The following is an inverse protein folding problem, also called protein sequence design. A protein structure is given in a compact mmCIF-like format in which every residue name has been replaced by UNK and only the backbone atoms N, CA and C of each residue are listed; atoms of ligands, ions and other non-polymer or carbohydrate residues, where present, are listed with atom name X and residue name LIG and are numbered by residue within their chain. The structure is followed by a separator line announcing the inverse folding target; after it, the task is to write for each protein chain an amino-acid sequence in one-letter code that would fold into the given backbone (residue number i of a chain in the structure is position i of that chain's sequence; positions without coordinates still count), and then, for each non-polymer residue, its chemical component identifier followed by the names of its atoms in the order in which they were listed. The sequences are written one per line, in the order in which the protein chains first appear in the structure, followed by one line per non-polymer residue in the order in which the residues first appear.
data_IF_940100665409
#
_entry.id   IF_940100665409
#
_cell.length_a   1.000
_cell.length_b   1.000
_cell.length_c   1.000
_cell.angle_alpha   90.00
_cell.angle_beta   90.00
_cell.angle_gamma   90.00
#
_symmetry.space_group_name_H-M   'P 1'
#
loop_
_entity.id
_entity.type
_entity.pdbx_description
1 polymer ?
#
# COMPACT_ATOMS: atom_id res chain seq x y z
N UNK A 1 -33.64 42.19 56.22
CA UNK A 1 -31.93 42.04 55.87
C UNK A 1 -32.00 40.87 55.22
N UNK A 2 -32.02 41.07 53.81
CA UNK A 2 -31.79 40.10 52.55
C UNK A 2 -30.73 39.91 52.12
N UNK A 3 -30.26 38.85 52.67
CA UNK A 3 -28.78 38.38 51.78
C UNK A 3 -29.10 37.44 50.33
N UNK A 4 -28.75 37.90 49.10
CA UNK A 4 -28.51 37.43 48.08
C UNK A 4 -26.99 36.83 48.09
N UNK A 5 -27.53 35.51 47.81
CA UNK A 5 -26.26 34.50 47.48
C UNK A 5 -26.16 34.47 45.97
N UNK A 6 -24.82 35.32 45.41
CA UNK A 6 -24.80 35.52 44.35
C UNK A 6 -23.62 33.83 43.55
N UNK A 7 -23.79 32.65 43.38
CA UNK A 7 -23.52 31.94 42.58
C UNK A 7 -22.63 32.11 41.69
N UNK A 8 -20.96 32.10 41.74
CA UNK A 8 -20.12 32.39 40.44
C UNK A 8 -19.89 30.86 39.91
N UNK A 9 -20.61 30.88 38.49
CA UNK A 9 -20.40 29.79 37.69
C UNK A 9 -19.22 29.82 36.92
N UNK A 10 -18.00 29.07 37.88
CA UNK A 10 -16.72 28.54 37.24
C UNK A 10 -17.30 27.94 35.56
N UNK A 11 -17.36 28.76 34.59
CA UNK A 11 -16.84 27.68 33.31
C UNK A 11 -15.79 27.58 32.91
N UNK A 12 -15.08 26.07 33.63
CA UNK A 12 -13.97 25.73 32.48
C UNK A 12 -13.93 25.41 31.18
N UNK A 13 -13.50 26.57 30.34
CA UNK A 13 -13.20 26.11 28.81
C UNK A 13 -11.83 25.34 29.36
N UNK A 14 -12.32 23.99 28.76
CA UNK A 14 -11.20 22.84 28.11
C UNK A 14 -10.70 22.86 26.92
N UNK A 15 -9.64 24.04 26.53
CA UNK A 15 -9.01 24.25 25.49
C UNK A 15 -8.60 22.73 24.99
N UNK A 16 -9.54 22.30 23.94
CA UNK A 16 -8.83 21.04 23.67
C UNK A 16 -7.35 21.61 22.54
N UNK A 17 -6.76 21.51 23.24
CA UNK A 17 -5.50 21.72 21.97
C UNK A 17 -5.29 21.06 20.88
N UNK A 18 -5.87 20.97 19.85
CA UNK A 18 -5.71 20.12 18.18
C UNK A 18 -4.04 20.64 17.90
N UNK A 19 -3.73 19.47 18.39
CA UNK A 19 -2.06 19.27 17.58
C UNK A 19 -2.37 19.04 16.41
N UNK A 20 -1.75 19.44 15.90
CA UNK A 20 -2.46 19.36 14.21
C UNK A 20 -0.64 18.57 14.07
N UNK A 21 -1.15 17.17 13.09
CA UNK A 21 -0.51 16.71 11.97
C UNK A 21 0.84 17.65 11.67
N UNK A 22 2.16 16.96 12.13
CA UNK A 22 2.76 17.75 11.54
C UNK A 22 3.34 16.36 10.63
N UNK A 23 2.97 16.98 9.48
CA UNK A 23 3.90 16.32 8.06
C UNK A 23 5.42 16.46 7.99
N UNK A 24 6.24 15.61 7.58
CA UNK A 24 8.08 15.88 7.10
C UNK A 24 8.26 15.38 5.79
N UNK A 25 8.80 16.21 5.22
CA UNK A 25 8.93 15.62 3.89
C UNK A 25 10.61 14.95 4.18
N UNK A 26 11.40 13.67 4.19
CA UNK A 26 12.26 13.29 4.07
C UNK A 26 12.88 12.45 2.59
N UNK A 27 13.84 12.22 2.85
CA UNK A 27 14.61 12.11 1.14
C UNK A 27 15.50 10.79 2.11
N UNK A 28 15.35 9.96 1.29
CA UNK A 28 16.35 8.60 0.85
C UNK A 28 17.04 8.57 0.13
N UNK A 29 18.61 8.87 0.00
CA UNK A 29 19.43 8.51 -1.23
C UNK A 29 20.01 7.36 -1.42
N UNK A 30 19.81 7.68 -3.10
CA UNK A 30 20.40 6.34 -3.73
C UNK A 30 21.19 6.58 -4.77
N UNK A 31 21.46 5.26 -5.23
CA UNK A 31 22.70 5.52 -6.27
C UNK A 31 21.90 6.19 -7.69
N UNK A 32 20.59 5.94 -7.90
CA UNK A 32 20.33 6.82 -9.43
C UNK A 32 19.31 7.99 -9.17
N UNK A 33 19.10 8.34 -7.68
CA UNK A 33 18.87 9.60 -7.69
C UNK A 33 17.82 9.63 -5.97
N UNK A 34 17.12 10.45 -5.80
CA UNK A 34 16.07 11.01 -4.53
C UNK A 34 15.33 10.20 -4.32
N UNK A 35 14.70 9.73 -3.22
CA UNK A 35 13.60 9.14 -3.40
C UNK A 35 12.82 10.33 -2.21
N UNK A 36 11.42 10.37 -2.39
CA UNK A 36 11.07 11.21 -1.38
C UNK A 36 9.41 10.68 -0.44
N UNK A 37 9.89 10.69 0.60
CA UNK A 37 8.86 9.96 1.51
C UNK A 37 8.14 11.29 2.27
N UNK A 38 7.02 11.10 3.19
CA UNK A 38 6.08 11.80 4.20
C UNK A 38 6.31 11.39 5.04
N UNK A 39 6.80 11.40 6.29
CA UNK A 39 6.94 11.12 7.63
C UNK A 39 5.70 11.99 8.19
N UNK A 40 5.09 10.62 9.12
CA UNK A 40 3.83 11.69 10.12
C UNK A 40 4.30 11.04 11.73
N UNK A 41 4.49 12.04 12.43
CA UNK A 41 4.88 11.76 13.89
C UNK A 41 3.71 11.98 14.83
N UNK A 42 3.29 11.12 15.96
CA UNK A 42 2.77 11.86 16.90
C UNK A 42 3.05 12.26 17.67
N UNK A 43 1.92 13.23 17.93
CA UNK A 43 2.19 14.86 19.07
C UNK A 43 3.90 13.98 20.11
N UNK A 44 3.24 13.10 20.86
CA UNK A 44 3.75 12.70 21.76
C UNK A 44 4.20 11.40 21.43
N UNK A 45 5.76 11.66 21.23
CA UNK A 45 7.16 11.11 20.36
C UNK A 45 6.98 9.71 20.79
N UNK A 46 6.38 8.68 22.10
CA UNK A 46 6.57 7.71 23.18
C UNK A 46 6.44 6.55 22.20
N UNK A 47 6.30 6.54 21.00
CA UNK A 47 5.95 5.04 20.10
C UNK A 47 7.36 5.29 19.27
N UNK A 48 8.07 4.82 20.13
CA UNK A 48 8.90 3.93 19.05
C UNK A 48 9.08 3.03 17.70
N UNK A 49 7.82 3.16 17.51
CA UNK A 49 6.90 1.92 16.17
C UNK A 49 7.00 3.39 14.91
N UNK A 50 6.90 2.52 13.74
CA UNK A 50 6.68 3.37 12.73
C UNK A 50 6.12 2.34 11.63
N UNK A 51 5.47 2.72 10.75
CA UNK A 51 5.00 2.02 9.82
C UNK A 51 5.48 2.71 8.42
N UNK A 52 5.90 1.53 7.76
CA UNK A 52 6.25 2.19 6.41
C UNK A 52 4.91 2.01 5.07
N UNK A 53 4.52 2.56 4.49
CA UNK A 53 3.63 2.55 3.59
C UNK A 53 3.87 2.40 2.21
N UNK A 54 3.49 0.96 1.51
CA UNK A 54 4.18 0.58 0.08
C UNK A 54 2.84 0.71 -0.82
N UNK A 55 2.87 1.52 -1.59
CA UNK A 55 1.95 2.00 -2.63
C UNK A 55 1.93 0.81 -3.83
N UNK A 56 0.38 0.40 -4.09
CA UNK A 56 -0.14 -0.60 -5.12
C UNK A 56 0.75 -0.29 -6.46
N UNK A 57 0.57 -0.87 -7.84
CA UNK A 57 0.73 -0.59 -9.26
C UNK A 57 0.48 0.44 -10.10
N UNK A 58 1.57 0.91 -10.81
CA UNK A 58 1.25 1.79 -11.70
C UNK A 58 2.22 2.84 -11.46
N UNK A 59 1.45 4.04 -12.05
CA UNK A 59 2.14 5.54 -11.05
C UNK A 59 1.65 6.18 -10.00
N UNK A 60 1.37 5.39 -9.56
CA UNK A 60 0.69 5.47 -7.76
C UNK A 60 0.91 6.04 -6.50
N UNK A 61 1.28 6.93 -6.67
CA UNK A 61 1.92 7.64 -5.86
C UNK A 61 1.56 7.34 -4.29
N UNK A 62 2.62 8.13 -3.24
CA UNK A 62 2.45 8.02 -1.59
C UNK A 62 1.27 7.85 -1.30
N UNK A 63 0.29 9.07 -1.90
CA UNK A 63 -0.75 9.66 -1.32
C UNK A 63 -2.05 8.53 -1.93
N UNK A 64 -1.87 7.45 -2.62
CA UNK A 64 -2.15 6.26 -3.58
C UNK A 64 -3.00 7.08 -4.56
N UNK A 65 -2.63 8.18 -4.93
CA UNK A 65 -3.38 8.53 -6.18
C UNK A 65 -2.68 8.64 -7.39
N UNK A 66 -2.57 8.86 -8.73
CA UNK A 66 -2.47 8.54 -9.33
C UNK A 66 -3.11 9.80 -10.60
N UNK A 67 -2.69 9.93 -12.13
CA UNK A 67 -2.92 11.26 -12.93
C UNK A 67 -4.26 11.15 -13.55
N UNK A 68 -4.75 9.81 -13.61
CA UNK A 68 -6.23 8.96 -13.62
C UNK A 68 -7.20 9.56 -12.82
N UNK A 69 -6.31 9.21 -11.56
CA UNK A 69 -7.44 8.51 -9.92
C UNK A 69 -7.31 9.57 -8.90
N UNK A 70 -8.24 10.02 -8.03
CA UNK A 70 -7.31 10.92 -7.03
C UNK A 70 -8.36 10.33 -5.52
N UNK A 71 -8.19 9.61 -4.99
CA UNK A 71 -8.55 9.03 -3.93
C UNK A 71 -8.14 9.36 -2.53
N UNK A 72 -6.76 9.89 -2.53
CA UNK A 72 -6.06 9.89 -0.93
C UNK A 72 -5.92 8.41 -0.09
N UNK A 73 -6.50 7.44 -0.39
CA UNK A 73 -6.76 6.14 0.80
C UNK A 73 -5.68 6.00 1.19
N UNK A 74 -3.90 6.42 0.95
CA UNK A 74 -3.11 5.76 1.72
C UNK A 74 -2.70 6.73 2.80
N UNK A 75 -2.43 8.15 2.23
CA UNK A 75 -2.53 9.47 2.92
C UNK A 75 -3.64 9.05 4.13
N UNK A 76 -4.48 9.16 4.07
CA UNK A 76 -5.54 8.77 5.27
C UNK A 76 -5.40 7.95 6.10
N UNK A 77 -5.39 6.67 5.51
CA UNK A 77 -4.67 5.38 6.24
C UNK A 77 -3.02 6.07 7.16
N UNK A 78 -2.40 7.03 6.74
CA UNK A 78 -0.99 7.20 7.34
C UNK A 78 -1.79 8.29 8.76
N UNK A 79 -2.46 8.97 8.31
CA UNK A 79 -3.34 10.12 9.28
C UNK A 79 -3.82 9.40 10.39
N UNK A 80 -4.71 8.10 9.83
CA UNK A 80 -5.75 7.74 10.81
C UNK A 80 -4.85 7.05 12.15
N UNK A 81 -3.92 6.06 11.41
CA UNK A 81 -2.54 5.41 12.34
C UNK A 81 -2.24 6.55 12.80
N UNK A 82 -1.55 7.60 12.53
CA UNK A 82 -0.87 8.51 13.43
C UNK A 82 -1.66 9.43 14.45
N UNK A 83 -2.86 9.13 14.46
CA UNK A 83 -4.36 9.78 15.17
C UNK A 83 -4.04 8.75 16.33
N UNK A 84 -3.81 6.96 15.93
CA UNK A 84 -3.92 6.05 16.90
C UNK A 84 -2.11 5.80 17.77
N UNK A 85 -1.55 7.23 17.56
CA UNK A 85 0.19 7.22 18.27
C UNK A 85 0.60 6.27 17.37
N UNK A 86 0.51 6.03 16.42
CA UNK A 86 1.77 5.46 15.52
C UNK A 86 2.26 5.87 14.31
N UNK A 87 3.37 6.11 14.34
CA UNK A 87 4.43 7.01 13.15
C UNK A 87 4.36 6.15 12.16
N UNK A 88 4.18 7.02 10.92
CA UNK A 88 4.36 6.60 9.56
C UNK A 88 5.02 7.09 8.77
N UNK A 89 5.69 6.13 7.64
CA UNK A 89 6.31 6.99 6.07
C UNK A 89 5.69 6.23 5.53
N UNK A 90 4.99 7.20 4.36
CA UNK A 90 4.46 6.43 2.92
C UNK A 90 5.53 7.44 1.68
N UNK A 91 5.92 6.94 0.58
CA UNK A 91 6.78 7.35 -0.15
C UNK A 91 6.83 6.98 -1.58
N UNK A 92 6.99 7.97 -2.68
CA UNK A 92 6.54 7.66 -3.70
C UNK A 92 7.46 6.59 -4.50
N UNK A 93 7.86 5.53 -4.66
CA UNK A 93 8.28 4.87 -5.40
C UNK A 93 9.46 5.66 -6.90
N UNK A 94 10.43 4.46 -7.07
CA UNK A 94 11.28 5.10 -8.23
C UNK A 94 10.73 5.46 -9.17
N UNK A 95 10.71 6.42 -10.07
CA UNK A 95 10.31 6.86 -11.65
C UNK A 95 8.73 7.29 -10.54
N UNK A 96 8.24 7.67 -9.79
CA UNK A 96 6.21 8.19 -9.60
C UNK A 96 6.92 9.36 -8.86
N UNK A 97 5.97 10.39 -9.03
CA UNK A 97 5.58 10.92 -8.27
C UNK A 97 6.90 11.97 -8.02
N UNK A 98 7.39 12.56 -7.10
CA UNK A 98 8.43 13.35 -6.58
C UNK A 98 9.73 12.86 -6.57
N UNK A 99 9.82 11.09 -6.38
CA UNK A 99 10.48 10.46 -6.54
C UNK A 99 11.11 10.13 -8.63
N UNK A 100 10.17 10.86 -9.41
CA UNK A 100 10.68 10.79 -11.14
C UNK A 100 12.20 10.57 -11.70
N UNK A 101 12.77 11.39 -10.49
CA UNK A 101 14.57 11.89 -10.74
C UNK A 101 14.74 10.57 -10.39
N UNK A 102 14.88 9.46 -9.66
CA UNK A 102 15.24 8.53 -9.21
C UNK A 102 15.25 7.36 -9.66
N UNK A 103 13.94 7.54 -10.87
CA UNK A 103 13.87 6.49 -11.94
C UNK A 103 15.26 6.23 -13.06
N UNK A 104 15.34 5.16 -13.37
CA UNK A 104 15.93 4.84 -14.77
C UNK A 104 15.17 4.66 -15.92
N UNK A 105 15.72 4.26 -17.01
CA UNK A 105 15.25 4.49 -18.27
C UNK A 105 13.88 3.38 -17.81
N UNK A 106 12.57 3.28 -18.17
CA UNK A 106 11.62 2.47 -17.74
C UNK A 106 11.77 0.97 -18.04
N UNK A 107 12.73 0.63 -19.28
CA UNK A 107 13.25 -0.80 -19.93
C UNK A 107 14.18 -1.26 -19.06
N UNK A 108 15.18 -0.29 -17.80
CA UNK A 108 15.95 -1.08 -17.43
C UNK A 108 15.01 -1.05 -15.67
N UNK A 109 14.40 -1.08 -15.48
CA UNK A 109 13.69 -0.83 -13.76
C UNK A 109 13.17 -2.10 -13.88
N UNK A 110 13.33 -2.81 -12.90
CA UNK A 110 12.83 -4.42 -12.57
C UNK A 110 11.87 -4.23 -11.16
N UNK A 111 11.67 -5.10 -10.58
CA UNK A 111 10.63 -5.33 -9.46
C UNK A 111 11.71 -5.71 -8.16
N UNK A 112 12.84 -6.25 -8.55
CA UNK A 112 13.83 -5.84 -7.37
C UNK A 112 14.17 -4.61 -6.77
N UNK A 113 13.89 -3.66 -7.46
CA UNK A 113 14.52 -2.46 -7.13
C UNK A 113 13.29 -1.84 -6.09
N UNK A 114 12.42 -2.03 -6.34
CA UNK A 114 11.27 -1.57 -5.52
C UNK A 114 11.37 -1.97 -3.97
N UNK A 115 12.02 -3.77 -3.92
CA UNK A 115 12.37 -4.30 -3.36
C UNK A 115 13.43 -3.94 -2.43
N UNK A 116 14.28 -3.51 -3.32
CA UNK A 116 15.81 -2.94 -2.21
C UNK A 116 15.59 -1.52 -1.92
N UNK A 117 14.54 -0.86 -2.85
CA UNK A 117 14.23 0.64 -1.96
C UNK A 117 13.68 0.40 -0.78
N UNK A 118 12.52 0.06 -0.60
CA UNK A 118 11.66 -0.65 0.38
C UNK A 118 12.64 -1.14 1.49
N UNK A 119 13.36 -2.09 1.21
CA UNK A 119 14.69 -1.97 2.90
C UNK A 119 15.96 -1.38 2.58
N UNK A 120 15.85 0.21 1.85
CA UNK A 120 16.74 1.05 2.38
C UNK A 120 15.90 1.86 3.09
N UNK A 121 14.52 1.88 2.54
CA UNK A 121 13.78 2.71 3.83
C UNK A 121 13.47 2.09 5.11
N UNK A 122 13.62 1.00 5.51
CA UNK A 122 13.47 0.26 6.69
C UNK A 122 14.62 0.58 7.47
N UNK A 123 15.95 0.80 6.73
CA UNK A 123 17.31 1.00 7.08
C UNK A 123 17.39 2.22 7.82
N UNK A 124 16.83 3.50 6.58
CA UNK A 124 16.75 4.51 7.02
C UNK A 124 15.90 4.66 8.66
N UNK A 125 14.68 4.54 8.33
CA UNK A 125 14.02 4.12 9.52
C UNK A 125 14.51 4.08 10.80
N UNK A 126 15.29 2.79 11.03
CA UNK A 126 16.41 2.12 11.96
C UNK A 126 17.58 3.00 12.26
N UNK A 127 18.44 3.09 11.27
CA UNK A 127 19.69 4.19 11.61
C UNK A 127 19.82 5.47 11.80
N UNK A 128 18.74 6.34 10.98
CA UNK A 128 18.36 7.01 10.68
C UNK A 128 17.87 8.10 11.65
N UNK A 129 16.69 7.42 11.74
CA UNK A 129 15.27 7.67 12.12
C UNK A 129 15.53 7.49 13.89
N UNK A 130 16.41 6.07 13.97
CA UNK A 130 16.15 5.89 15.22
C UNK A 130 14.98 5.24 16.02
N UNK A 131 14.12 4.63 14.87
CA UNK A 131 12.95 3.82 15.43
C UNK A 131 13.17 2.29 15.48
N UNK A 132 12.33 2.18 16.64
CA UNK A 132 13.00 0.53 17.04
C UNK A 132 11.89 -0.55 16.69
N UNK A 133 10.73 -0.46 15.99
CA UNK A 133 10.67 -1.10 15.71
C UNK A 133 9.73 -0.82 14.50
N UNK A 134 10.29 -1.39 13.51
CA UNK A 134 9.54 -1.14 11.84
C UNK A 134 8.66 -2.19 11.54
N UNK A 135 7.54 -1.30 10.79
CA UNK A 135 6.17 -2.10 10.52
C UNK A 135 6.04 -1.93 8.51
N UNK A 136 6.54 -2.95 8.00
CA UNK A 136 5.58 -2.92 6.74
C UNK A 136 4.61 -2.84 6.28
N UNK A 137 3.27 -2.12 5.77
CA UNK A 137 1.89 -1.93 5.47
C UNK A 137 2.21 -2.38 4.27
N UNK A 138 1.99 -2.95 2.80
CA UNK A 138 2.00 -3.32 1.45
C UNK A 138 0.80 -3.00 1.03
N UNK A 139 0.32 -2.27 0.09
CA UNK A 139 -1.11 -2.51 -0.49
C UNK A 139 -1.11 -2.87 -2.33
N UNK A 140 -2.19 -3.47 -2.24
CA UNK A 140 -2.08 -4.08 -3.52
C UNK A 140 -0.58 -4.86 -4.10
N UNK A 141 0.34 -4.30 -5.51
CA UNK A 141 1.40 -4.79 -5.72
C UNK A 141 2.61 -4.50 -4.28
N UNK A 142 2.39 -3.40 -3.93
CA UNK A 142 3.05 -3.43 -2.90
C UNK A 142 3.25 -4.00 -1.18
N UNK A 143 1.90 -5.21 -1.41
CA UNK A 143 1.98 -6.30 -0.28
C UNK A 143 3.44 -7.13 -0.80
N UNK A 144 3.10 -7.19 -2.50
CA UNK A 144 4.29 -8.69 -2.76
C UNK A 144 6.06 -7.83 -2.22
N UNK A 145 5.92 -6.41 -2.66
CA UNK A 145 7.29 -5.92 -2.24
C UNK A 145 7.26 -5.87 -0.84
N UNK A 146 6.33 -5.62 0.21
CA UNK A 146 6.37 -5.61 1.49
C UNK A 146 6.50 -6.94 2.04
N UNK A 147 6.15 -8.17 1.10
CA UNK A 147 6.47 -9.86 1.95
C UNK A 147 7.91 -9.60 1.66
N UNK A 148 8.44 -9.30 0.63
CA UNK A 148 9.88 -9.64 0.31
C UNK A 148 11.18 -8.84 0.75
N UNK A 149 10.66 -7.37 1.45
CA UNK A 149 11.29 -6.85 2.36
C UNK A 149 10.76 -6.97 3.59
N UNK A 150 9.87 -7.90 4.64
CA UNK A 150 9.79 -8.46 5.48
C UNK A 150 10.42 -9.67 6.09
N UNK A 151 11.11 -9.96 5.10
CA UNK A 151 12.14 -11.46 5.31
C UNK A 151 13.49 -10.02 5.89
N UNK A 152 13.83 -9.24 5.81
CA UNK A 152 14.68 -8.59 6.90
C UNK A 152 14.95 -8.71 8.27
N UNK A 153 15.73 -9.11 9.52
CA UNK A 153 15.46 -8.71 10.43
C UNK A 153 15.01 -7.19 11.25
N UNK A 154 15.27 -6.20 10.74
CA UNK A 154 15.07 -4.82 10.73
C UNK A 154 13.07 -4.59 11.41
N UNK A 155 12.28 -6.02 10.67
CA UNK A 155 11.10 -5.46 10.24
C UNK A 155 10.36 -6.66 11.14
N UNK A 156 9.45 -6.08 12.14
CA UNK A 156 8.88 -6.69 13.47
C UNK A 156 7.21 -7.71 12.83
N UNK A 157 6.63 -6.52 12.29
CA UNK A 157 5.24 -7.24 11.84
C UNK A 157 5.14 -6.84 10.48
N UNK A 158 4.29 -7.14 9.87
CA UNK A 158 4.20 -7.69 7.84
C UNK A 158 2.48 -7.32 8.29
N UNK A 159 2.28 -5.98 7.30
CA UNK A 159 0.44 -5.96 7.20
C UNK A 159 0.33 -6.03 5.83
N UNK A 160 -0.41 -6.99 4.84
CA UNK A 160 -0.76 -7.00 3.72
C UNK A 160 -2.28 -6.69 3.64
N UNK A 161 -2.79 -5.42 2.52
CA UNK A 161 -3.79 -4.79 2.38
C UNK A 161 -4.04 -4.94 0.77
N UNK A 162 -4.92 -5.59 0.26
CA UNK A 162 -5.71 -6.14 -0.77
C UNK A 162 -4.33 -6.81 -1.46
N UNK A 163 -3.73 -7.56 -1.20
CA UNK A 163 -2.67 -7.90 -1.87
C UNK A 163 -2.69 -9.11 -2.58
N UNK A 164 -2.52 -9.38 -3.61
CA UNK A 164 -2.14 -10.74 -4.92
C UNK A 164 -1.64 -12.59 -4.27
N UNK A 165 -2.38 -13.07 -4.33
CA UNK A 165 -2.44 -14.27 -3.83
C UNK A 165 -1.55 -15.25 -4.97
N UNK A 166 -1.69 -14.40 -5.78
CA UNK A 166 -0.97 -15.23 -7.43
C UNK A 166 -0.16 -14.13 -7.95
N UNK A 167 0.82 -14.77 -9.01
CA UNK A 167 1.98 -14.33 -9.73
C UNK A 167 1.06 -13.64 -10.23
N UNK A 168 2.27 -12.00 -10.71
CA UNK A 168 1.33 -11.06 -11.30
C UNK A 168 0.43 -11.35 -13.04
N UNK A 169 1.05 -12.77 -13.89
CA UNK A 169 0.48 -12.64 -15.12
C UNK A 169 -1.12 -13.10 -14.24
N UNK A 170 -0.87 -13.79 -13.63
CA UNK A 170 -2.26 -14.43 -13.27
C UNK A 170 -3.89 -13.92 -12.85
N UNK A 171 -2.86 -12.89 -12.13
CA UNK A 171 -3.49 -11.54 -11.09
C UNK A 171 -4.25 -10.75 -12.33
N UNK A 172 -3.05 -10.43 -13.43
CA UNK A 172 -3.42 -9.21 -14.85
C UNK A 172 -4.57 -10.13 -15.32
N UNK A 173 -4.59 -11.48 -15.82
CA UNK A 173 -5.21 -12.42 -16.48
C UNK A 173 -6.90 -12.35 -16.04
N UNK A 174 -7.20 -12.45 -14.48
CA UNK A 174 -7.97 -12.25 -13.85
C UNK A 174 -8.95 -11.13 -14.07
N UNK A 175 -7.96 -9.63 -13.78
CA UNK A 175 -8.50 -8.57 -13.95
C UNK A 175 -9.22 -8.53 -15.36
N UNK A 176 -8.76 -9.11 -16.32
CA UNK A 176 -9.08 -8.70 -17.93
C UNK A 176 -9.81 -9.01 -18.20
N UNK A 177 -10.14 -10.33 -17.73
CA UNK A 177 -11.47 -11.27 -17.83
C UNK A 177 -12.85 -10.55 -18.18
N UNK A 178 -13.14 -9.58 -17.55
CA UNK A 178 -14.59 -8.96 -17.70
C UNK A 178 -14.21 -8.27 -19.06
N UNK A 179 -12.82 -7.34 -19.87
CA UNK A 179 -12.94 -7.13 -21.30
C UNK A 179 -13.53 -7.87 -22.05
N UNK A 180 -13.59 -7.21 -23.29
CA UNK A 180 -14.29 -7.98 -24.52
C UNK A 180 -12.68 -9.03 -25.17
N UNK A 181 -13.21 -9.62 -25.70
CA UNK A 181 -12.21 -10.57 -26.41
C UNK A 181 -10.88 -10.47 -27.56
N UNK A 182 -11.46 -8.73 -27.72
CA UNK A 182 -10.39 -8.13 -28.78
C UNK A 182 -9.34 -7.38 -27.51
N UNK A 183 -9.35 -7.65 -25.86
CA UNK A 183 -8.15 -7.23 -25.63
C UNK A 183 -7.77 -8.69 -24.61
N UNK A 184 -8.44 -9.08 -24.15
CA UNK A 184 -8.22 -10.26 -23.91
C UNK A 184 -7.53 -11.47 -24.73
N UNK A 185 -7.76 -11.83 -25.72
CA UNK A 185 -6.70 -12.68 -26.71
C UNK A 185 -5.30 -11.83 -27.16
N UNK A 186 -5.39 -11.12 -27.34
CA UNK A 186 -4.04 -10.53 -27.31
C UNK A 186 -2.89 -10.28 -26.37
N UNK A 187 -3.40 -9.89 -25.21
CA UNK A 187 -3.52 -9.73 -23.77
C UNK A 187 -3.02 -10.89 -23.12
N UNK A 188 -3.40 -12.05 -23.37
CA UNK A 188 -2.99 -13.30 -22.78
C UNK A 188 -1.97 -13.93 -23.60
N UNK A 189 -1.95 -13.55 -25.05
CA UNK A 189 -0.89 -13.67 -25.89
C UNK A 189 0.83 -13.12 -25.50
N UNK A 190 0.49 -12.07 -24.99
CA UNK A 190 2.12 -11.30 -24.52
C UNK A 190 2.23 -11.43 -23.33
N UNK A 191 1.19 -11.97 -22.06
CA UNK A 191 1.66 -12.83 -21.30
C UNK A 191 2.25 -14.03 -21.33
N UNK A 192 1.44 -15.20 -22.03
CA UNK A 192 2.65 -16.09 -22.53
C UNK A 192 3.55 -15.86 -22.86
N UNK A 193 3.80 -14.64 -23.71
CA UNK A 193 5.74 -14.66 -23.99
C UNK A 193 6.46 -14.02 -23.14
N UNK A 194 5.78 -12.98 -21.86
CA UNK A 194 6.54 -12.32 -20.65
C UNK A 194 6.85 -14.12 -19.62
N UNK A 195 6.07 -14.41 -19.73
CA UNK A 195 6.08 -15.78 -18.90
C UNK A 195 7.19 -16.22 -18.61
N UNK A 196 7.48 -16.69 -20.65
CA UNK A 196 9.33 -17.04 -21.28
C UNK A 196 10.16 -15.92 -20.83
N UNK A 197 9.99 -15.04 -20.53
CA UNK A 197 10.86 -13.95 -20.65
C UNK A 197 11.61 -13.39 -21.85
N UNK A 198 10.36 -13.29 -23.07
CA UNK A 198 10.36 -12.50 -23.89
C UNK A 198 9.98 -11.25 -24.48
N UNK A 199 10.14 -10.72 -25.01
CA UNK A 199 9.54 -9.33 -25.09
C UNK A 199 8.98 -9.48 -26.13
N UNK A 200 7.67 -8.96 -26.72
CA UNK A 200 6.47 -8.95 -27.79
C UNK A 200 7.25 -6.70 -27.81
N UNK A 201 7.89 -7.02 -29.20
CA UNK A 201 7.67 -5.44 -29.80
C UNK A 201 6.51 -4.86 -30.07
N UNK A 202 5.55 -5.57 -30.96
CA UNK A 202 4.39 -5.02 -31.49
C UNK A 202 3.24 -5.57 -30.56
N UNK A 203 3.01 -4.46 -29.56
CA UNK A 203 1.35 -4.20 -29.05
C UNK A 203 0.58 -3.70 -29.74
N UNK A 204 -0.74 -4.07 -29.37
CA UNK A 204 -1.73 -3.38 -29.96
C UNK A 204 -2.13 -2.32 -29.24
N UNK A 205 -2.38 -1.06 -29.40
CA UNK A 205 -2.57 0.31 -29.12
C UNK A 205 -3.06 0.49 -28.07
N UNK A 206 -4.27 -0.47 -27.69
CA UNK A 206 -5.35 -0.36 -26.69
C UNK A 206 -4.89 -1.29 -25.26
N UNK A 207 -3.19 -1.98 -25.71
CA UNK A 207 -2.72 -2.64 -24.29
C UNK A 207 -1.31 -2.24 -23.98
N UNK A 208 -0.70 -0.80 -24.84
CA UNK A 208 0.22 0.12 -25.01
C UNK A 208 0.32 0.60 -23.34
N UNK A 209 -0.66 0.77 -22.69
CA UNK A 209 -0.61 1.34 -21.59
C UNK A 209 -0.44 0.30 -19.98
N UNK A 210 -0.47 -1.15 -20.37
CA UNK A 210 -0.42 -2.34 -19.43
C UNK A 210 0.71 -3.02 -19.93
N UNK A 211 1.29 -2.95 -21.47
CA UNK A 211 2.68 -3.92 -22.09
C UNK A 211 3.52 -3.10 -23.19
N UNK A 212 3.02 -1.81 -23.13
CA UNK A 212 4.80 -1.09 -23.74
C UNK A 212 5.75 -1.52 -23.30
N UNK A 213 6.25 -1.94 -24.60
CA UNK A 213 8.07 -2.54 -25.01
C UNK A 213 8.53 -2.33 -23.41
N UNK A 214 8.95 -1.09 -23.53
CA UNK A 214 9.71 -0.32 -22.06
C UNK A 214 9.10 -0.74 -20.64
N UNK A 215 8.09 -1.22 -20.24
CA UNK A 215 7.71 -1.43 -18.98
C UNK A 215 7.67 -3.14 -19.16
N UNK A 216 8.00 -4.00 -20.17
CA UNK A 216 7.63 -5.55 -20.19
C UNK A 216 9.26 -6.24 -19.09
N UNK A 217 10.21 -5.29 -19.04
CA UNK A 217 11.54 -6.20 -18.66
C UNK A 217 11.36 -6.12 -16.93
N UNK A 218 10.38 -4.87 -16.73
CA UNK A 218 9.73 -4.86 -15.29
C UNK A 218 8.80 -5.90 -15.10
N UNK A 219 7.74 -6.00 -15.95
CA UNK A 219 6.91 -7.06 -15.31
C UNK A 219 7.30 -8.75 -15.45
N UNK A 220 7.82 -8.90 -16.64
CA UNK A 220 8.90 -10.27 -16.50
C UNK A 220 9.65 -10.34 -15.01
N UNK A 221 9.90 -9.55 -14.73
CA UNK A 221 11.18 -9.44 -13.29
C UNK A 221 9.92 -9.65 -12.18
N UNK A 222 8.80 -8.63 -12.02
CA UNK A 222 7.59 -9.14 -11.42
C UNK A 222 7.24 -10.71 -11.71
N UNK A 223 6.49 -11.00 -12.42
CA UNK A 223 6.21 -12.46 -12.49
C UNK A 223 6.91 -13.40 -12.24
N UNK A 224 8.02 -13.58 -11.61
CA UNK A 224 9.03 -14.60 -11.55
C UNK A 224 8.57 -14.62 -10.11
N UNK A 225 7.84 -14.09 -9.38
CA UNK A 225 7.83 -14.22 -7.70
C UNK A 225 6.07 -14.72 -7.71
N UNK A 226 6.36 -15.63 -7.00
CA UNK A 226 5.17 -16.12 -6.20
C UNK A 226 4.28 -16.03 -4.40
N UNK A 227 3.65 -15.02 -4.86
CA UNK A 227 3.44 -14.49 -3.53
C UNK A 227 3.13 -15.30 -2.31
N UNK A 228 2.54 -16.53 -2.82
CA UNK A 228 2.43 -17.63 -1.48
C UNK A 228 4.09 -18.11 -1.14
N UNK A 229 4.80 -18.46 -2.17
CA UNK A 229 6.29 -18.75 -1.52
C UNK A 229 6.69 -17.81 -0.73
N UNK A 230 6.22 -16.73 -1.24
CA UNK A 230 7.12 -15.28 -0.62
C UNK A 230 6.93 -15.27 1.13
N UNK A 231 5.73 -14.91 0.78
CA UNK A 231 4.94 -15.19 1.99
C UNK A 231 4.93 -16.03 3.39
N UNK A 232 5.14 -17.86 2.88
CA UNK A 232 5.90 -18.80 3.77
C UNK A 232 7.09 -18.52 4.35
N UNK A 233 7.86 -17.48 3.78
CA UNK A 233 9.56 -17.15 4.77
C UNK A 233 9.30 -16.52 5.58
N UNK A 234 8.46 -15.92 5.94
CA UNK A 234 8.56 -15.12 7.32
C UNK A 234 8.05 -15.71 8.49
N UNK A 235 8.69 -14.82 9.46
CA UNK A 235 8.49 -15.44 10.68
C UNK A 235 8.11 -14.89 11.81
N UNK A 236 7.37 -13.52 10.97
CA UNK A 236 7.43 -12.23 11.91
C UNK A 236 5.81 -12.50 11.96
N UNK A 237 4.84 -11.69 12.94
CA UNK A 237 3.57 -11.73 12.65
C UNK A 237 3.22 -11.09 11.28
N UNK A 238 2.14 -11.30 10.60
CA UNK A 238 1.36 -10.75 9.93
C UNK A 238 0.18 -11.16 9.69
N UNK A 239 -0.51 -9.55 9.27
CA UNK A 239 -2.17 -9.42 9.22
C UNK A 239 -2.00 -9.35 7.62
N UNK A 240 -3.25 -10.00 7.36
CA UNK A 240 -3.39 -10.10 6.19
C UNK A 240 -5.06 -9.28 5.59
N UNK A 241 -5.71 -8.68 5.08
CA UNK A 241 -6.59 -7.26 5.20
C UNK A 241 -7.30 -7.74 3.72
N UNK A 242 -8.31 -7.55 3.61
CA UNK A 242 -8.80 -7.99 2.22
C UNK A 242 -10.58 -7.52 2.08
N UNK A 243 -11.14 -6.71 1.14
CA UNK A 243 -12.62 -6.33 1.23
C UNK A 243 -13.34 -7.26 0.41
N UNK A 244 -14.69 -7.55 0.48
CA UNK A 244 -15.68 -8.14 -0.01
C UNK A 244 -16.16 -7.49 -1.72
N UNK A 245 -15.62 -6.05 -1.28
CA UNK A 245 -16.18 -5.40 -2.94
C UNK A 245 -14.82 -4.69 -3.72
N UNK A 246 -13.76 -5.69 -3.52
CA UNK A 246 -12.44 -5.11 -4.09
C UNK A 246 -12.78 -6.41 -5.53
N UNK A 247 -12.57 -5.47 -6.47
CA UNK A 247 -12.83 -5.65 -8.06
C UNK A 247 -11.74 -5.54 -8.79
N UNK A 248 -10.12 -5.44 -7.84
CA UNK A 248 -8.88 -5.77 -9.13
C UNK A 248 -8.26 -7.03 -7.77
N UNK A 249 -8.62 -7.26 -6.83
CA UNK A 249 -8.06 -8.56 -6.04
C UNK A 249 -9.25 -9.23 -5.55
N UNK A 250 -8.71 -10.42 -5.31
CA UNK A 250 -10.17 -11.38 -4.80
C UNK A 250 -10.04 -11.63 -3.27
N UNK A 251 -10.97 -11.78 -2.48
CA UNK A 251 -11.37 -12.91 -1.24
C UNK A 251 -9.68 -14.59 -1.09
N UNK A 252 -10.17 -15.19 -2.68
CA UNK A 252 -9.74 -15.88 -3.25
C UNK A 252 -7.89 -15.69 -2.89
N UNK A 253 -7.47 -14.73 -3.41
CA UNK A 253 -5.88 -14.06 -3.10
C UNK A 253 -5.42 -14.08 -1.79
N UNK A 254 -6.71 -13.36 -0.83
CA UNK A 254 -5.79 -13.11 0.23
C UNK A 254 -5.92 -14.54 0.90
N UNK A 255 -7.11 -15.32 0.62
CA UNK A 255 -7.33 -17.01 1.45
C UNK A 255 -6.02 -17.76 0.80
N UNK A 256 -5.20 -17.45 -0.12
CA UNK A 256 -4.27 -18.45 -1.05
C UNK A 256 -3.13 -17.90 -0.01
N UNK A 257 -2.93 -16.63 0.55
CA UNK A 257 -1.75 -15.95 1.20
C UNK A 257 -1.77 -16.64 2.55
N UNK A 258 -3.21 -16.70 2.93
CA UNK A 258 -3.55 -17.19 4.81
C UNK A 258 -3.36 -18.63 4.98
N UNK A 259 -3.26 -19.11 3.72
CA UNK A 259 -2.77 -20.79 3.58
C UNK A 259 -1.68 -21.27 3.78
N UNK A 260 -1.41 -20.10 3.03
CA UNK A 260 0.35 -20.80 3.08
C UNK A 260 1.28 -19.95 3.97
N UNK A 261 0.64 -19.19 4.90
CA UNK A 261 1.38 -18.92 6.18
C UNK A 261 0.13 -18.79 7.26
N UNK A 262 0.11 -20.07 8.13
CA UNK A 262 -0.55 -20.00 8.94
C UNK A 262 -0.97 -19.44 10.45
N UNK A 263 0.16 -18.89 10.41
CA UNK A 263 0.05 -18.17 11.66
C UNK A 263 -0.11 -16.75 11.25
N UNK A 264 -0.53 -16.50 9.99
CA UNK A 264 -0.85 -14.80 9.86
C UNK A 264 -2.69 -14.63 9.82
N UNK A 265 -2.70 -13.89 10.40
CA UNK A 265 -4.02 -13.36 11.53
C UNK A 265 -4.84 -12.67 9.87
N UNK A 266 -5.80 -13.53 9.26
CA UNK A 266 -6.87 -13.15 8.14
C UNK A 266 -7.68 -12.01 8.83
N UNK A 267 -8.11 -10.68 8.07
CA UNK A 267 -9.41 -10.29 8.14
C UNK A 267 -9.99 -9.62 6.71
N UNK A 268 -11.79 -9.90 6.79
CA UNK A 268 -12.54 -9.92 5.55
C UNK A 268 -13.10 -8.96 6.37
N UNK A 269 -13.22 -7.03 5.54
CA UNK A 269 -14.10 -6.65 5.47
C UNK A 269 -15.10 -6.53 4.86
N UNK A 270 -16.30 -6.13 4.99
CA UNK A 270 -17.35 -6.28 4.37
C UNK A 270 -17.33 -5.05 3.58
N UNK A 271 -17.79 -4.96 2.61
CA UNK A 271 -17.84 -3.82 1.85
C UNK A 271 -17.04 -2.93 1.52
N UNK A 272 -15.40 -3.28 1.59
CA UNK A 272 -14.41 -2.52 1.52
C UNK A 272 -14.02 -2.95 -0.09
N UNK A 273 -13.50 -1.86 -0.89
CA UNK A 273 -13.23 -1.87 -2.33
C UNK A 273 -11.47 -1.83 -2.22
N UNK A 274 -11.14 -1.85 -3.91
CA UNK A 274 -9.44 -1.72 -3.48
C UNK A 274 -8.81 -0.80 -2.74
N UNK A 275 -9.65 0.86 -2.58
CA UNK A 275 -9.01 1.84 -2.10
C UNK A 275 -9.52 1.91 -1.23
N UNK A 276 -10.15 0.81 -0.33
CA UNK A 276 -10.70 0.85 0.90
C UNK A 276 -10.93 1.75 1.61
N UNK A 277 -12.25 2.08 0.94
CA UNK A 277 -13.18 3.21 0.76
C UNK A 277 -14.65 2.01 1.20
N UNK A 278 -15.20 2.24 1.15
CA UNK A 278 -16.91 1.59 1.40
C UNK A 278 -17.23 1.77 -0.34
N UNK A 279 -17.88 0.88 -0.54
CA UNK A 279 -17.88 0.39 -2.37
C UNK A 279 -19.32 -0.63 -2.69
N UNK A 280 -19.83 -0.37 -2.85
CA UNK A 280 -21.32 -1.59 -3.84
C UNK A 280 -20.08 -2.73 -4.50
N UNK A 281 -20.82 -3.77 -4.64
CA UNK A 281 -20.47 -5.05 -5.51
C UNK A 281 -20.66 -4.64 -7.10
N UNK A 282 -21.14 -3.48 -7.54
CA UNK A 282 -21.49 -3.29 -8.71
C UNK A 282 -20.21 -2.75 -9.33
N UNK A 283 -19.68 -3.08 -10.58
CA UNK A 283 -18.37 -2.78 -10.73
C UNK A 283 -18.34 -1.45 -11.31
N UNK A 284 -19.38 -0.84 -11.52
CA UNK A 284 -19.92 0.73 -12.55
C UNK A 284 -19.63 1.65 -11.36
N UNK A 285 -20.40 1.06 -10.34
CA UNK A 285 -20.54 2.26 -9.39
C UNK A 285 -19.74 2.16 -8.03
N UNK A 286 -18.84 1.14 -8.19
CA UNK A 286 -17.31 1.02 -7.19
C UNK A 286 -16.19 1.68 -7.96
N UNK A 287 -16.07 1.53 -9.22
CA UNK A 287 -15.21 2.40 -9.90
C UNK A 287 -15.43 4.18 -9.88
N UNK A 288 -16.40 4.30 -9.65
CA UNK A 288 -16.95 5.94 -9.30
C UNK A 288 -16.17 6.22 -8.12
N UNK A 289 -16.15 5.48 -7.04
CA UNK A 289 -15.20 6.03 -5.84
C UNK A 289 -14.19 5.98 -5.81
N UNK A 290 -13.41 5.74 -6.78
CA UNK A 290 -11.87 5.70 -6.84
C UNK A 290 -11.55 7.28 -7.53
N UNK A 291 -12.17 8.21 -7.73
CA UNK A 291 -12.09 9.39 -8.16
C UNK A 291 -12.46 10.39 -6.73
N UNK A 292 -12.99 9.98 -5.57
CA UNK A 292 -13.71 10.69 -4.45
C UNK A 292 -12.78 10.59 -3.66
N UNK A 293 -11.71 11.41 -3.25
CA UNK A 293 -10.93 11.77 -2.62
C UNK A 293 -11.75 11.80 -0.66
N UNK A 294 -12.92 12.92 -0.39
CA UNK A 294 -13.24 13.30 0.58
C UNK A 294 -14.24 11.53 0.86
N UNK A 295 -14.38 10.80 0.23
CA UNK A 295 -14.71 9.45 0.89
C UNK A 295 -14.08 8.81 1.93
N UNK A 296 -14.59 8.65 3.09
CA UNK A 296 -13.70 8.08 4.73
C UNK A 296 -13.04 6.39 4.15
N UNK A 297 -12.10 6.00 4.75
CA UNK A 297 -11.99 4.71 4.82
C UNK A 297 -12.65 3.78 5.45
N UNK A 298 -13.00 2.47 5.26
CA UNK A 298 -13.44 1.89 6.52
C UNK A 298 -13.16 1.66 7.62
N UNK A 299 -13.62 2.17 8.56
CA UNK A 299 -13.59 2.08 9.89
C UNK A 299 -12.95 0.81 10.24
N UNK A 300 -13.10 -0.59 10.14
CA UNK A 300 -12.84 -1.55 10.42
C UNK A 300 -11.28 -1.90 10.06
N UNK A 301 -10.82 -1.37 8.98
CA UNK A 301 -9.63 -1.20 8.13
C UNK A 301 -8.47 -0.92 9.58
N UNK A 302 -8.88 0.43 10.24
CA UNK A 302 -7.69 0.91 10.85
C UNK A 302 -7.87 0.46 12.44
N UNK A 303 -9.42 0.00 12.83
CA UNK A 303 -9.43 -0.21 13.81
C UNK A 303 -8.69 -2.15 13.70
N UNK A 304 -8.79 -2.61 13.00
CA UNK A 304 -8.14 -3.81 12.52
C UNK A 304 -6.83 -4.02 12.71
N UNK A 305 -6.00 -2.78 11.63
CA UNK A 305 -4.67 -2.83 12.06
C UNK A 305 -4.38 -2.21 13.36
N UNK A 306 -4.74 -1.26 14.13
CA UNK A 306 -4.27 -0.75 15.29
C UNK A 306 -4.43 -2.02 16.23
N UNK A 307 -5.26 -2.87 16.39
CA UNK A 307 -5.66 -3.87 17.05
C UNK A 307 -4.32 -5.26 16.95
N UNK A 308 -3.93 -5.45 16.17
CA UNK A 308 -2.93 -6.39 15.18
C UNK A 308 -1.58 -5.84 15.81
N UNK A 309 -1.41 -4.65 15.91
CA UNK A 309 -0.39 -3.51 16.37
C UNK A 309 0.04 -3.58 17.78
N UNK A 310 -1.22 -3.83 18.61
CA UNK A 310 -1.47 -3.74 20.41
C UNK A 310 -1.24 -4.69 20.67
N UNK A 311 -1.42 -5.82 19.88
CA UNK A 311 -1.41 -7.34 20.79
C UNK A 311 0.40 -7.62 20.67
N UNK A 312 0.91 -8.29 22.10
CA UNK A 312 1.69 -8.32 22.51
C UNK A 312 2.47 -9.73 21.54
#
# INVERSE_FOLDING_TARGET
MKISLAIFLLFALSVQMIYAQTEKIVTLKTSTGDLEGTLITPPSNSSKTIALIIAGSGPTDRDGNNPSMMNNSLKMLASALNKNGIATLRYDKRGIGKSQKAGHKESDLRFSDYVNDAKMWVLYLKNELQFNSVIIIGHSEGSLIGIIASQDKNVTKFISIAGAGQSADKIIREQLKSQPMSVTIPANAILDKMVKAEIVADVPSILNSLFRPSVQPYMISWIKYDPQKEIAKLKIPVLIIQGTTDIQVTQDDANRLAKSLVSAKLVVIDGMNHILKEAPIDRQMNILTYSQPELPLKKELVSSIVAFLSAK
#
